data_IF_962928175927
#
_entry.id   IF_962928175927
#
_cell.length_a   1.000
_cell.length_b   1.000
_cell.length_c   1.000
_cell.angle_alpha   90.00
_cell.angle_beta   90.00
_cell.angle_gamma   90.00
#
_symmetry.space_group_name_H-M   'P 1'
#
loop_
_entity.id
_entity.type
_entity.pdbx_description
1 polymer ?
#
# COMPACT_ATOMS: atom_id res chain seq x y z
N UNK A 1 -4.69 23.81 -4.23
CA UNK A 1 -3.81 23.87 -4.83
C UNK A 1 -4.51 23.06 -6.29
N UNK A 2 -4.30 22.77 -7.86
CA UNK A 2 -4.64 22.57 -8.72
C UNK A 2 -4.01 21.16 -8.55
N UNK A 3 -4.17 19.97 -8.42
CA UNK A 3 -3.17 18.62 -8.29
C UNK A 3 -3.21 18.39 -10.04
N UNK A 4 -1.54 17.85 -10.09
CA UNK A 4 -0.88 17.82 -11.19
C UNK A 4 -1.61 16.02 -11.28
N UNK A 5 -1.14 16.07 -13.04
CA UNK A 5 -1.64 14.33 -13.47
C UNK A 5 -0.38 14.24 -13.06
N UNK A 6 -0.63 12.85 -12.50
CA UNK A 6 0.36 11.72 -12.19
C UNK A 6 1.10 11.50 -13.15
N UNK A 7 2.42 11.64 -13.61
CA UNK A 7 3.61 11.38 -14.66
C UNK A 7 4.36 10.15 -13.55
N UNK A 8 4.47 8.84 -14.83
CA UNK A 8 5.54 8.02 -13.97
C UNK A 8 6.64 8.61 -14.49
N UNK A 9 7.83 8.25 -13.62
CA UNK A 9 8.96 8.77 -13.87
C UNK A 9 9.84 8.14 -14.68
N UNK A 10 10.66 8.97 -15.49
CA UNK A 10 11.35 8.09 -16.92
C UNK A 10 13.28 8.19 -15.86
N UNK A 11 13.05 6.82 -15.26
CA UNK A 11 14.34 6.54 -15.13
C UNK A 11 15.06 5.25 -15.30
N UNK A 12 16.21 5.05 -15.10
CA UNK A 12 16.53 3.75 -15.58
C UNK A 12 16.24 2.79 -14.92
N UNK A 13 16.53 3.01 -13.66
CA UNK A 13 16.47 2.13 -12.32
C UNK A 13 14.75 2.19 -11.97
N UNK A 14 14.18 1.39 -12.63
CA UNK A 14 12.59 1.37 -12.37
C UNK A 14 11.95 0.07 -11.37
N UNK A 15 12.47 0.38 -10.33
CA UNK A 15 12.14 0.01 -9.19
C UNK A 15 11.61 0.60 -7.77
N UNK A 16 10.07 -0.19 -7.31
CA UNK A 16 9.40 0.38 -6.91
C UNK A 16 9.43 0.17 -5.85
N UNK A 17 9.01 -0.05 -4.08
CA UNK A 17 8.70 -0.73 -2.99
C UNK A 17 7.42 0.13 -2.57
N UNK A 18 6.28 -0.89 -2.64
CA UNK A 18 4.79 -0.89 -1.75
C UNK A 18 4.91 -0.82 -0.42
N UNK A 19 4.60 -0.58 0.41
CA UNK A 19 4.35 -0.61 1.70
C UNK A 19 2.95 -0.53 2.23
N UNK A 20 2.37 -1.68 2.55
CA UNK A 20 1.13 -1.60 3.20
C UNK A 20 1.17 -2.16 4.62
N UNK A 21 0.04 -1.82 5.20
CA UNK A 21 -0.68 -2.70 6.36
C UNK A 21 -0.95 -3.74 6.32
N UNK A 22 -2.11 -3.63 5.22
CA UNK A 22 -2.72 -5.08 5.26
C UNK A 22 -2.64 -5.30 3.67
N UNK A 23 -3.09 -6.50 3.73
CA UNK A 23 -3.27 -7.38 2.09
C UNK A 23 -4.08 -6.88 1.25
N UNK A 24 -4.99 -5.98 1.01
CA UNK A 24 -6.19 -5.09 0.77
C UNK A 24 -5.68 -3.39 0.24
N UNK A 25 -4.90 -2.87 1.15
CA UNK A 25 -4.41 -1.90 0.85
C UNK A 25 -3.64 -1.61 -0.56
N UNK A 26 -2.94 -2.08 -1.35
CA UNK A 26 -2.50 -2.76 -2.12
C UNK A 26 -3.47 -2.25 -3.43
N UNK A 27 -4.62 -3.09 -3.54
CA UNK A 27 -5.25 -2.78 -4.49
C UNK A 27 -6.40 -1.50 -3.71
N UNK A 28 -6.74 -1.17 -2.58
CA UNK A 28 -7.60 -0.61 -2.42
C UNK A 28 -7.09 1.11 -2.44
N UNK A 29 -5.85 0.92 -2.26
CA UNK A 29 -5.38 2.69 -2.46
C UNK A 29 -4.46 3.14 -2.95
N UNK A 30 -3.37 1.89 -4.10
CA UNK A 30 -2.71 1.98 -4.38
C UNK A 30 -2.51 1.27 -5.89
N UNK A 31 -3.55 0.39 -6.37
CA UNK A 31 -3.91 -0.81 -7.34
C UNK A 31 -2.98 0.61 -8.56
N UNK A 32 -4.14 1.67 -9.07
CA UNK A 32 -3.67 2.13 -10.05
C UNK A 32 -2.49 2.86 -10.45
N UNK A 33 -1.55 3.37 -9.59
CA UNK A 33 -0.60 3.88 -9.50
C UNK A 33 0.26 2.55 -10.03
N UNK A 34 0.22 1.36 -8.88
CA UNK A 34 0.90 -0.48 -9.52
C UNK A 34 0.67 -0.80 -10.42
N UNK A 35 -0.50 -0.21 -11.57
CA UNK A 35 -0.69 -0.74 -12.76
C UNK A 35 -0.09 0.13 -13.31
N UNK A 36 0.15 1.65 -13.74
CA UNK A 36 0.82 2.26 -14.32
C UNK A 36 1.73 2.37 -14.61
N UNK A 37 2.66 2.25 -13.15
CA UNK A 37 4.23 1.67 -12.84
C UNK A 37 4.43 0.52 -13.50
N UNK A 38 3.94 -0.47 -13.66
CA UNK A 38 3.83 -1.96 -14.11
C UNK A 38 3.85 -2.07 -15.79
N UNK A 39 2.66 -1.27 -16.27
CA UNK A 39 2.56 -0.97 -17.76
C UNK A 39 3.85 0.02 -18.03
N UNK A 40 4.78 1.08 -17.02
CA UNK A 40 5.77 1.42 -17.66
C UNK A 40 7.03 1.08 -17.92
N UNK A 41 7.09 -0.65 -16.81
CA UNK A 41 7.83 -1.78 -17.27
C UNK A 41 9.08 -1.28 -15.83
N UNK A 42 7.81 -0.93 -14.95
CA UNK A 42 8.74 -1.12 -13.20
C UNK A 42 8.27 -2.20 -12.54
N UNK A 43 9.92 -2.71 -11.90
CA UNK A 43 9.38 -3.78 -11.02
C UNK A 43 9.00 -3.65 -9.49
N UNK A 44 7.98 -4.26 -9.08
CA UNK A 44 7.36 -3.51 -8.12
C UNK A 44 7.28 -4.65 -6.86
N UNK A 45 7.68 -4.44 -5.98
CA UNK A 45 8.27 -4.60 -4.59
C UNK A 45 7.21 -4.29 -3.40
N UNK A 46 6.37 -5.45 -3.09
CA UNK A 46 5.47 -5.55 -1.93
C UNK A 46 6.02 -5.42 -0.71
N UNK A 47 5.70 -5.11 0.18
CA UNK A 47 6.03 -5.31 1.73
C UNK A 47 4.60 -5.23 2.43
N UNK A 48 3.61 -6.25 3.07
CA UNK A 48 3.37 -5.97 3.88
C UNK A 48 3.69 -6.34 5.36
N UNK A 49 3.06 -5.69 6.60
CA UNK A 49 3.62 -5.32 7.84
C UNK A 49 2.68 -6.17 8.84
N UNK A 50 1.32 -6.24 8.37
CA UNK A 50 0.61 -7.04 9.25
C UNK A 50 0.15 -8.35 9.12
N UNK A 51 -0.63 -9.57 9.39
CA UNK A 51 -0.93 -10.81 9.29
C UNK A 51 -2.64 -11.26 8.91
N UNK A 52 -3.09 -9.72 9.04
CA UNK A 52 -4.50 -9.52 8.58
C UNK A 52 -5.44 -10.43 9.32
N UNK A 53 -5.24 -11.01 10.93
CA UNK A 53 -5.63 -11.93 11.41
C UNK A 53 -7.22 -11.29 11.85
N UNK A 54 -7.93 -10.20 12.04
CA UNK A 54 -9.21 -9.65 12.27
C UNK A 54 -9.86 -9.37 11.12
N UNK A 55 -9.05 -9.49 9.67
CA UNK A 55 -9.76 -9.29 8.39
C UNK A 55 -10.94 -10.08 7.65
N UNK A 56 -11.87 -10.99 8.72
CA UNK A 56 -12.78 -11.56 8.56
C UNK A 56 -13.89 -11.66 9.51
N UNK A 57 -15.13 -12.18 9.24
CA UNK A 57 -16.44 -12.17 9.86
C UNK A 57 -16.58 -14.05 10.39
N UNK A 58 -16.49 -13.99 11.28
CA UNK A 58 -16.93 -15.60 11.81
C UNK A 58 -15.95 -16.67 11.49
N UNK A 59 -15.34 -16.06 11.51
CA UNK A 59 -13.35 -17.06 11.52
C UNK A 59 -12.28 -17.05 12.43
N UNK A 60 -11.78 -18.14 12.75
CA UNK A 60 -10.32 -17.86 13.60
C UNK A 60 -9.43 -17.05 12.90
N UNK A 61 -9.06 -16.49 14.26
CA UNK A 61 -7.80 -16.19 13.99
C UNK A 61 -6.58 -16.51 13.07
N UNK A 62 -6.98 -18.20 12.86
CA UNK A 62 -5.74 -19.05 12.46
C UNK A 62 -6.41 -18.53 10.79
N UNK A 63 -7.78 -19.32 10.65
CA UNK A 63 -8.69 -19.59 9.47
C UNK A 63 -8.52 -17.62 8.52
N UNK A 64 -8.42 -17.15 9.44
CA UNK A 64 -8.29 -15.36 8.89
C UNK A 64 -7.11 -15.48 7.61
N UNK A 65 -5.74 -15.44 9.23
CA UNK A 65 -4.71 -15.58 8.32
C UNK A 65 -4.10 -16.29 7.05
N UNK A 66 -4.66 -17.73 7.12
CA UNK A 66 -4.95 -18.60 6.36
C UNK A 66 -5.11 -18.06 5.04
N UNK A 67 -6.52 -17.40 5.19
CA UNK A 67 -7.27 -17.34 4.05
C UNK A 67 -6.61 -15.78 3.11
N UNK A 68 -6.84 -14.84 3.55
CA UNK A 68 -6.00 -13.61 3.96
C UNK A 68 -4.59 -13.88 2.99
N UNK A 69 -3.75 -14.55 3.40
CA UNK A 69 -2.69 -15.11 3.02
C UNK A 69 -2.73 -15.53 1.71
N UNK A 70 -3.67 -16.53 1.35
CA UNK A 70 -3.48 -17.43 0.00
C UNK A 70 -4.58 -16.24 -0.62
N UNK A 71 -5.24 -15.39 -0.48
CA UNK A 71 -5.86 -14.54 -1.21
C UNK A 71 -5.32 -13.49 -1.81
N UNK A 72 -4.03 -12.86 -0.84
CA UNK A 72 -3.12 -12.03 -1.36
C UNK A 72 -2.50 -12.46 -2.00
N UNK A 73 -1.71 -14.09 -2.63
CA UNK A 73 -0.80 -14.63 -2.95
C UNK A 73 -1.68 -14.60 -4.66
N UNK A 74 -3.00 -14.49 -4.57
CA UNK A 74 -3.36 -14.22 -5.75
C UNK A 74 -3.76 -13.21 -6.50
N UNK A 75 -3.98 -12.54 -5.26
CA UNK A 75 -3.80 -10.93 -5.96
C UNK A 75 -1.95 -10.27 -6.31
N UNK A 76 -1.11 -11.06 -5.57
CA UNK A 76 -0.07 -10.61 -6.22
C UNK A 76 0.73 -11.64 -7.74
N UNK A 77 -0.04 -12.60 -7.85
CA UNK A 77 -0.23 -13.23 -8.91
C UNK A 77 -0.52 -13.16 -10.50
N UNK A 78 -1.72 -12.76 -9.82
CA UNK A 78 -2.87 -11.38 -11.33
C UNK A 78 -2.10 -10.24 -11.39
N UNK A 79 -1.38 -9.59 -9.99
CA UNK A 79 -0.90 -8.31 -10.58
C UNK A 79 0.41 -8.58 -11.25
N UNK A 80 1.15 -9.72 -11.23
CA UNK A 80 2.36 -10.39 -11.82
C UNK A 80 3.30 -9.54 -10.93
N UNK A 81 3.22 -9.83 -10.06
CA UNK A 81 4.15 -8.94 -8.52
C UNK A 81 4.91 -10.10 -7.80
N UNK A 82 6.17 -10.64 -8.28
CA UNK A 82 6.90 -11.67 -7.72
C UNK A 82 7.94 -11.41 -6.46
N UNK A 83 7.65 -10.45 -5.97
CA UNK A 83 8.51 -9.87 -5.32
C UNK A 83 8.30 -9.00 -4.09
N UNK A 84 7.84 -10.19 -3.08
CA UNK A 84 6.98 -9.73 -1.98
C UNK A 84 7.55 -10.08 -0.37
N UNK A 85 7.81 -9.27 0.64
CA UNK A 85 8.17 -9.31 1.97
C UNK A 85 6.78 -9.05 2.99
N UNK A 86 7.17 -9.71 3.79
CA UNK A 86 6.10 -10.25 5.10
C UNK A 86 6.49 -9.81 6.59
N UNK A 87 6.27 -9.13 6.89
CA UNK A 87 6.83 -9.00 8.36
C UNK A 87 5.63 -9.57 9.41
N UNK A 88 4.53 -9.78 9.10
CA UNK A 88 3.40 -10.91 10.14
C UNK A 88 3.21 -10.21 11.60
N UNK A 89 2.86 -9.07 11.72
CA UNK A 89 3.16 -8.54 13.08
C UNK A 89 1.26 -8.69 13.34
N UNK A 90 1.27 -8.78 14.73
CA UNK A 90 -0.24 -8.35 15.06
C UNK A 90 -1.28 -7.64 14.29
N UNK A 91 -1.88 -7.66 13.52
CA UNK A 91 -3.23 -6.61 12.90
C UNK A 91 -4.07 -5.65 14.39
N UNK A 92 -3.89 -4.53 14.00
CA UNK A 92 -4.37 -4.26 15.64
C UNK A 92 -3.62 -3.70 16.50
N UNK A 93 -2.05 -4.44 16.75
CA UNK A 93 -1.49 -4.47 17.73
C UNK A 93 -0.55 -3.96 17.37
N UNK A 94 -0.28 -3.06 16.26
CA UNK A 94 1.21 -1.94 16.05
C UNK A 94 1.28 -1.18 16.96
N UNK A 95 0.02 -0.67 17.79
CA UNK A 95 0.62 0.13 19.12
C UNK A 95 1.32 -0.13 19.89
N UNK A 96 1.24 -1.36 20.18
CA UNK A 96 1.88 -1.94 21.05
C UNK A 96 3.34 -2.33 20.36
N UNK A 97 4.18 -2.77 19.07
CA UNK A 97 4.88 -2.92 18.42
C UNK A 97 5.40 -1.45 18.92
N UNK A 98 6.73 -1.12 18.82
CA UNK A 98 7.90 -0.53 18.93
C UNK A 98 7.79 0.40 17.44
N UNK A 99 7.60 1.94 17.68
CA UNK A 99 7.70 2.18 16.14
C UNK A 99 9.34 2.22 15.49
N UNK A 100 9.97 2.75 16.52
CA UNK A 100 11.59 2.35 16.20
C UNK A 100 11.92 0.56 15.26
N UNK A 101 11.26 -0.51 16.32
CA UNK A 101 11.77 -1.42 15.48
C UNK A 101 10.73 -1.70 14.36
N UNK A 102 10.03 -1.20 13.72
CA UNK A 102 9.13 -1.21 12.86
C UNK A 102 10.14 -0.29 11.56
N UNK A 103 9.95 1.08 12.01
CA UNK A 103 10.86 1.60 11.31
C UNK A 103 12.47 0.69 10.63
N UNK A 104 13.42 0.37 11.65
CA UNK A 104 14.21 -0.72 11.79
C UNK A 104 14.18 -2.10 10.87
N UNK A 105 13.54 -2.58 10.76
CA UNK A 105 12.68 -3.79 9.86
C UNK A 105 12.40 -2.94 8.30
N UNK A 106 11.74 -2.01 7.95
CA UNK A 106 11.69 -1.28 7.13
C UNK A 106 12.80 -0.56 6.74
N UNK A 107 13.75 -0.04 6.90
CA UNK A 107 15.08 0.24 6.66
C UNK A 107 16.21 -1.08 5.95
N UNK A 108 15.63 -1.95 6.75
CA UNK A 108 16.48 -3.35 5.84
C UNK A 108 15.35 -3.80 4.95
N UNK A 109 14.50 -3.73 4.63
CA UNK A 109 14.08 -3.85 3.48
C UNK A 109 14.36 -3.01 1.85
N UNK A 110 14.27 -1.25 2.56
CA UNK A 110 14.52 -0.48 1.62
C UNK A 110 16.21 -0.78 1.01
N UNK A 111 17.07 -0.98 2.19
CA UNK A 111 18.28 -1.53 1.60
C UNK A 111 18.55 -2.30 1.22
N UNK A 112 17.74 -3.33 0.96
CA UNK A 112 17.92 -5.00 0.59
C UNK A 112 17.40 -4.47 -1.21
N UNK A 113 15.85 -3.96 -1.11
CA UNK A 113 15.32 -3.52 -2.24
C UNK A 113 16.14 -2.99 -3.34
N UNK A 114 16.03 -1.50 -2.60
CA UNK A 114 16.94 -0.72 -3.33
C UNK A 114 16.47 0.29 -4.25
N UNK A 115 14.93 0.81 -3.66
CA UNK A 115 13.71 1.15 -4.97
C UNK A 115 14.52 2.62 -4.96
N UNK A 116 13.88 2.82 -6.49
CA UNK A 116 13.87 4.46 -6.71
C UNK A 116 12.69 5.03 -5.88
N UNK A 117 11.62 4.64 -6.31
CA UNK A 117 10.62 5.13 -5.48
C UNK A 117 9.98 4.38 -4.15
N UNK A 118 9.83 4.85 -3.09
CA UNK A 118 8.70 4.08 -1.87
C UNK A 118 7.01 4.82 -1.58
N UNK A 119 6.17 3.62 -2.07
CA UNK A 119 4.79 4.13 -1.78
C UNK A 119 4.27 3.78 -0.27
N UNK A 120 3.92 4.83 0.53
CA UNK A 120 2.66 4.22 1.66
C UNK A 120 1.86 5.26 2.08
N UNK A 121 0.72 5.05 2.74
CA UNK A 121 -0.04 5.58 3.40
C UNK A 121 0.71 7.16 3.92
N UNK A 122 -0.14 8.26 3.93
CA UNK A 122 0.15 9.83 3.90
C UNK A 122 0.38 9.63 5.35
N UNK A 123 1.59 10.27 5.83
CA UNK A 123 2.04 10.11 7.27
C UNK A 123 1.39 11.78 7.74
N UNK A 124 0.84 12.37 7.00
CA UNK A 124 0.76 13.41 7.82
C UNK A 124 -0.67 14.01 7.37
N UNK A 125 -1.91 13.00 6.80
CA UNK A 125 -3.08 12.70 7.06
C UNK A 125 -4.05 11.53 7.99
N UNK A 126 -3.19 11.51 9.25
CA UNK A 126 -3.86 10.84 10.19
C UNK A 126 -4.58 11.38 10.30
N UNK A 127 -5.32 12.64 10.65
CA UNK A 127 -6.47 13.13 10.93
C UNK A 127 -7.86 12.79 10.28
N UNK A 128 -7.43 11.83 9.37
CA UNK A 128 -8.35 10.97 8.62
C UNK A 128 -8.92 10.09 7.78
N UNK A 129 -7.71 9.46 8.35
CA UNK A 129 -7.47 8.09 8.89
C UNK A 129 -7.32 7.33 10.00
N UNK A 130 -8.56 6.32 10.45
CA UNK A 130 -9.25 5.63 11.23
C UNK A 130 -8.80 4.80 12.06
N UNK A 131 -7.86 3.75 10.87
CA UNK A 131 -7.01 2.77 11.19
C UNK A 131 -5.64 3.15 11.65
N UNK A 132 -5.31 2.38 12.59
CA UNK A 132 -3.86 2.65 13.73
C UNK A 132 -2.89 2.08 12.66
N UNK A 133 -3.22 1.15 12.19
CA UNK A 133 -1.70 0.62 11.78
C UNK A 133 -1.53 1.31 10.64
N UNK A 134 -2.32 2.01 9.91
CA UNK A 134 -2.47 2.67 8.78
C UNK A 134 -1.06 3.59 8.93
N UNK A 135 -1.34 4.38 10.03
CA UNK A 135 -0.75 6.10 10.51
C UNK A 135 0.53 4.91 11.02
N UNK A 136 0.57 4.15 11.26
CA UNK A 136 2.15 3.73 12.62
C UNK A 136 2.80 3.29 11.08
N UNK A 137 2.57 2.28 9.97
CA UNK A 137 3.20 2.33 9.01
C UNK A 137 3.22 3.15 8.12
N UNK A 138 2.63 4.79 7.89
CA UNK A 138 2.94 5.66 7.31
C UNK A 138 3.97 6.23 8.02
N UNK A 139 4.39 6.11 9.53
CA UNK A 139 5.15 7.07 9.71
C UNK A 139 6.06 6.53 10.05
N UNK A 140 6.16 5.15 10.16
CA UNK A 140 8.11 4.30 10.33
C UNK A 140 8.07 4.53 8.64
N UNK A 141 8.02 3.80 7.89
CA UNK A 141 7.93 4.02 6.53
C UNK A 141 8.43 5.13 5.89
N UNK A 142 7.95 6.44 6.04
CA UNK A 142 8.70 7.93 6.09
C UNK A 142 9.80 8.15 6.65
N UNK A 143 10.07 8.00 7.82
CA UNK A 143 11.09 7.56 8.49
C UNK A 143 11.83 6.72 8.28
N UNK A 144 12.18 5.54 7.86
CA UNK A 144 12.55 4.47 7.51
C UNK A 144 13.38 5.12 5.55
N UNK A 145 12.64 5.63 5.07
CA UNK A 145 13.26 6.13 3.93
C UNK A 145 14.39 7.39 4.18
N UNK A 146 14.18 8.02 5.33
CA UNK A 146 15.06 9.25 5.87
C UNK A 146 16.24 8.30 6.11
N UNK A 147 16.51 7.56 7.13
CA UNK A 147 17.42 6.93 7.92
C UNK A 147 18.18 5.87 7.20
N UNK A 148 17.63 4.94 5.94
CA UNK A 148 18.24 3.93 5.12
C UNK A 148 19.30 4.86 4.55
N UNK A 149 19.48 6.04 4.67
CA UNK A 149 21.04 6.50 3.91
C UNK A 149 21.67 7.05 4.85
N UNK A 150 21.39 6.72 6.23
CA UNK A 150 22.60 6.46 7.28
C UNK A 150 23.56 5.79 7.52
N UNK A 151 24.60 5.62 7.23
CA UNK A 151 26.13 4.86 7.15
C UNK A 151 25.95 3.95 8.66
N UNK A 152 25.75 4.77 9.79
CA UNK A 152 25.93 4.61 10.67
C UNK A 152 24.70 4.11 11.54
N UNK A 153 23.18 3.98 10.70
CA UNK A 153 22.29 3.51 11.66
C UNK A 153 22.79 1.99 11.81
N UNK A 154 22.42 1.45 13.36
CA UNK A 154 22.51 0.21 13.28
C UNK A 154 21.95 -0.99 12.69
N UNK A 155 20.49 -0.39 12.02
CA UNK A 155 19.71 -1.67 11.23
C UNK A 155 20.43 -1.95 10.47
N UNK A 156 21.38 -1.34 9.56
CA UNK A 156 22.41 -0.97 8.42
C UNK A 156 23.25 -2.28 8.88
N UNK A 157 23.68 -2.08 9.97
CA UNK A 157 25.32 -2.93 10.01
C UNK A 157 25.01 -4.90 9.94
N UNK A 158 23.53 -5.07 10.38
CA UNK A 158 23.34 -6.31 10.64
C UNK A 158 23.56 -7.42 9.38
N UNK A 159 23.57 -6.95 8.83
CA UNK A 159 23.89 -7.96 7.25
C UNK A 159 24.70 -6.61 6.27
N UNK A 160 25.33 -6.28 6.29
CA UNK A 160 26.36 -5.82 5.64
C UNK A 160 25.36 -4.83 4.55
N UNK A 161 24.53 -4.67 4.32
CA UNK A 161 23.03 -3.69 3.76
C UNK A 161 23.74 -2.39 3.78
N UNK A 162 24.50 -1.94 2.53
CA UNK A 162 24.55 -0.72 2.45
C UNK A 162 23.61 0.40 2.27
N UNK A 163 24.19 1.85 2.51
CA UNK A 163 22.78 3.20 2.77
C UNK A 163 22.00 3.14 1.19
N UNK A 164 21.13 3.16 1.21
CA UNK A 164 20.30 3.54 0.06
C UNK A 164 19.06 4.92 0.69
N UNK A 165 19.19 5.69 -0.08
CA UNK A 165 18.17 7.13 -0.15
C UNK A 165 16.97 7.07 -1.34
N UNK A 166 16.07 6.30 -1.05
CA UNK A 166 14.84 6.56 -1.92
C UNK A 166 15.01 7.56 -3.02
N UNK A 167 14.58 7.83 -4.16
CA UNK A 167 14.68 9.33 -4.96
C UNK A 167 13.04 9.95 -4.52
N UNK A 168 12.43 9.45 -4.53
CA UNK A 168 10.45 9.66 -4.68
C UNK A 168 10.13 8.72 -3.33
N UNK A 169 9.30 9.44 -2.64
CA UNK A 169 8.08 9.04 -1.76
C UNK A 169 6.51 9.36 -2.49
N UNK A 170 6.14 8.45 -2.75
CA UNK A 170 4.45 8.71 -2.85
C UNK A 170 3.66 8.16 -1.39
N UNK A 171 2.66 9.38 -1.20
CA UNK A 171 1.76 9.06 0.00
C UNK A 171 0.38 8.80 -0.51
N UNK A 172 -0.41 7.90 -0.46
CA UNK A 172 -2.06 7.61 -0.45
C UNK A 172 -2.50 6.93 1.05
N UNK A 173 -3.82 6.99 0.53
CA UNK A 173 -4.76 6.61 1.62
C UNK A 173 -6.28 7.28 1.42
N UNK A 174 -7.22 6.99 2.13
CA UNK A 174 -8.77 7.07 2.45
C UNK A 174 -8.42 8.71 1.84
N UNK A 175 -8.02 9.69 2.82
CA UNK A 175 -7.81 10.99 2.33
C UNK A 175 -6.24 11.26 1.68
N UNK A 176 -5.81 12.03 1.12
CA UNK A 176 -4.50 12.54 1.11
C UNK A 176 -4.97 13.84 1.26
N UNK A 177 -3.65 14.72 2.42
CA UNK A 177 -3.90 16.06 2.66
C UNK A 177 -2.80 16.64 1.87
N UNK A 178 -2.79 17.97 1.15
CA UNK A 178 -2.13 18.40 0.67
C UNK A 178 -1.86 17.07 -0.88
N UNK A 179 -2.62 16.46 -1.59
CA UNK A 179 -2.42 16.32 -2.81
C UNK A 179 -1.89 16.67 -3.85
N UNK A 180 -0.70 16.41 -4.47
CA UNK A 180 -0.02 17.17 -5.45
C UNK A 180 -0.14 16.59 -6.41
N UNK A 181 -0.43 15.31 -7.17
CA UNK A 181 -0.89 14.50 -8.04
C UNK A 181 -1.72 14.05 -7.74
N UNK A 182 -2.63 13.34 -8.85
CA UNK A 182 -3.81 12.49 -9.51
C UNK A 182 -3.35 11.76 -10.82
N UNK A 183 -4.43 10.41 -10.50
CA UNK A 183 -4.45 9.32 -11.55
C UNK A 183 -5.21 9.14 -11.45
N UNK A 184 -5.81 9.00 -13.26
CA UNK A 184 -7.22 8.65 -13.43
C UNK A 184 -7.25 7.02 -13.79
N UNK A 185 -8.07 6.22 -12.90
CA UNK A 185 -7.84 5.35 -12.51
C UNK A 185 -8.73 4.83 -13.77
N UNK A 186 -9.43 5.14 -14.69
CA UNK A 186 -10.30 4.44 -15.60
C UNK A 186 -9.75 3.36 -16.64
N UNK A 187 -8.11 3.63 -17.10
CA UNK A 187 -7.63 2.53 -17.67
C UNK A 187 -7.45 1.43 -16.82
N UNK A 188 -7.31 1.22 -15.85
CA UNK A 188 -7.13 0.52 -14.88
C UNK A 188 -8.48 -0.04 -14.22
N UNK A 189 -9.57 0.42 -14.22
CA UNK A 189 -10.62 -0.04 -13.49
C UNK A 189 -11.32 -1.54 -13.73
N UNK A 190 -11.16 -2.17 -14.49
CA UNK A 190 -11.19 -3.57 -15.02
C UNK A 190 -10.42 -4.63 -14.39
N UNK A 191 -9.04 -4.21 -14.24
CA UNK A 191 -8.15 -4.83 -13.64
C UNK A 191 -8.28 -4.86 -12.19
N UNK A 192 -8.35 -3.57 -11.79
CA UNK A 192 -8.49 -3.36 -10.25
C UNK A 192 -9.69 -4.19 -9.62
N UNK A 193 -10.99 -4.14 -10.37
CA UNK A 193 -12.10 -5.35 -9.81
C UNK A 193 -11.42 -6.07 -10.09
N UNK A 194 -11.10 -6.91 -10.88
CA UNK A 194 -10.45 -8.48 -10.64
C UNK A 194 -9.62 -8.82 -9.96
N UNK A 195 -8.63 -7.69 -9.24
CA UNK A 195 -8.02 -8.21 -7.89
C UNK A 195 -8.45 -7.69 -7.29
N UNK A 196 -9.35 -6.79 -6.75
CA UNK A 196 -10.21 -6.41 -5.33
C UNK A 196 -10.75 -7.88 -5.27
N UNK A 197 -11.45 -8.56 -5.87
CA UNK A 197 -12.39 -9.60 -6.38
C UNK A 197 -11.31 -10.70 -5.73
N UNK A 198 -10.57 -11.07 -5.43
CA UNK A 198 -9.47 -11.98 -4.72
C UNK A 198 -9.28 -12.22 -3.38
N UNK A 199 -9.86 -10.60 -2.92
CA UNK A 199 -9.49 -10.67 -1.37
C UNK A 199 -11.17 -10.68 -0.81
N UNK A 200 -11.68 -12.04 -1.17
CA UNK A 200 -12.79 -12.44 -0.78
C UNK A 200 -13.41 -12.34 0.77
N UNK A 201 -12.58 -12.98 1.70
CA UNK A 201 -12.81 -12.87 2.85
C UNK A 201 -12.91 -11.55 3.85
N UNK A 202 -11.99 -10.45 3.07
CA UNK A 202 -11.80 -9.20 3.51
C UNK A 202 -13.67 -8.47 2.71
N UNK A 203 -13.55 -9.15 1.53
CA UNK A 203 -15.01 -8.29 1.38
C UNK A 203 -16.28 -8.88 1.34
N UNK A 204 -16.27 -9.78 2.52
CA UNK A 204 -17.30 -10.50 3.00
C UNK A 204 -17.46 -9.68 4.57
N UNK A 205 -16.13 -9.72 5.04
CA UNK A 205 -15.86 -8.92 6.55
C UNK A 205 -16.34 -7.26 6.29
N UNK A 206 -16.07 -6.73 4.80
CA UNK A 206 -16.59 -5.56 4.53
C UNK A 206 -18.29 -5.24 4.51
N UNK A 207 -18.78 -6.10 4.35
CA UNK A 207 -20.67 -6.66 3.79
C UNK A 207 -20.79 -6.56 5.33
N UNK A 208 -20.05 -7.94 6.02
CA UNK A 208 -20.97 -7.85 7.24
C UNK A 208 -20.94 -6.52 8.31
N UNK A 209 -20.00 -5.97 7.92
CA UNK A 209 -19.72 -4.84 8.36
C UNK A 209 -21.02 -3.89 8.03
N UNK A 210 -21.18 -3.55 6.70
CA UNK A 210 -22.17 -2.96 6.43
C UNK A 210 -23.60 -3.34 7.06
N UNK A 211 -23.84 -4.62 7.12
CA UNK A 211 -25.13 -5.30 7.48
C UNK A 211 -25.21 -4.60 9.00
N UNK A 212 -24.63 -4.47 10.03
CA UNK A 212 -24.16 -3.85 11.51
C UNK A 212 -25.30 -2.23 10.96
N UNK A 213 -24.59 -1.26 10.10
CA UNK A 213 -25.36 -0.28 9.93
C UNK A 213 -26.62 -0.40 9.23
N UNK A 214 -26.97 -1.46 8.49
CA UNK A 214 -28.32 -1.59 7.31
C UNK A 214 -29.26 -1.96 8.53
N UNK A 215 -29.11 -2.75 9.48
CA UNK A 215 -30.10 -3.35 10.61
C UNK A 215 -29.92 -2.01 11.81
N UNK A 216 -29.46 -1.29 11.76
CA UNK A 216 -29.68 -0.49 12.26
C UNK A 216 -30.45 1.05 11.79
N UNK A 217 -30.57 0.97 10.87
CA UNK A 217 -31.32 1.97 10.41
C UNK A 217 -32.65 1.30 9.64
N UNK A 218 -32.54 -0.15 9.95
CA UNK A 218 -33.91 -0.97 9.70
C UNK A 218 -34.01 -1.69 8.67
N UNK A 219 -32.99 -2.08 8.00
CA UNK A 219 -32.81 -2.50 6.47
C UNK A 219 -31.66 -4.30 6.96
N UNK A 220 -31.69 -4.78 5.66
CA UNK A 220 -31.18 -6.13 5.66
C UNK A 220 -30.22 -5.99 4.51
N UNK A 221 -29.04 -6.67 4.17
CA UNK A 221 -27.89 -6.56 3.26
C UNK A 221 -27.63 -8.17 2.63
N UNK A 222 -28.42 -9.39 3.69
CA UNK A 222 -28.32 -11.08 3.27
C UNK A 222 -28.24 -11.39 1.83
N UNK A 223 -29.20 -10.24 1.11
CA UNK A 223 -29.21 -10.74 -0.46
C UNK A 223 -27.74 -10.69 -0.88
N UNK A 224 -26.85 -8.90 -0.74
CA UNK A 224 -25.94 -9.04 -0.98
C UNK A 224 -24.94 -9.71 -0.41
N UNK A 225 -25.04 -10.46 0.93
CA UNK A 225 -23.77 -10.90 1.24
C UNK A 225 -23.59 -12.55 0.40
N UNK A 226 -25.04 -12.99 0.41
CA UNK A 226 -25.02 -14.23 -0.69
C UNK A 226 -24.65 -13.97 -2.35
N UNK A 227 -24.72 -13.01 -2.68
CA UNK A 227 -23.76 -12.27 -3.88
C UNK A 227 -22.95 -12.32 -3.51
N UNK A 228 -22.20 -11.74 -2.95
CA UNK A 228 -20.54 -11.73 -2.36
C UNK A 228 -20.19 -12.55 -2.52
N UNK A 229 -20.70 -13.88 -1.90
CA UNK A 229 -20.20 -14.98 -1.37
C UNK A 229 -20.07 -16.14 -3.05
N UNK A 230 -21.21 -15.86 -3.59
CA UNK A 230 -21.21 -16.75 -5.08
C UNK A 230 -19.99 -15.59 -5.95
N UNK A 231 -19.99 -14.49 -5.86
CA UNK A 231 -19.10 -13.92 -6.95
C UNK A 231 -18.80 -12.45 -6.00
N UNK A 232 -17.76 -12.53 -5.31
CA UNK A 232 -16.82 -11.18 -5.03
C UNK A 232 -16.71 -9.90 -5.72
N UNK A 233 -16.57 -10.20 -6.98
CA UNK A 233 -16.70 -9.35 -8.14
C UNK A 233 -17.94 -8.29 -8.05
N UNK A 234 -19.02 -8.43 -7.61
CA UNK A 234 -20.19 -7.50 -7.48
C UNK A 234 -19.94 -6.65 -6.36
N UNK A 235 -19.53 -6.83 -5.35
CA UNK A 235 -18.68 -5.61 -4.31
C UNK A 235 -17.41 -4.93 -4.80
N UNK A 236 -16.73 -5.71 -5.30
CA UNK A 236 -15.99 -5.00 -6.00
C UNK A 236 -15.92 -4.03 -6.60
N UNK A 237 -16.94 -4.40 -7.89
CA UNK A 237 -17.84 -3.15 -8.65
C UNK A 237 -18.53 -1.93 -8.28
N UNK A 238 -18.83 -2.66 -7.01
CA UNK A 238 -19.49 -1.43 -6.23
C UNK A 238 -18.62 -0.41 -5.56
N UNK A 239 -17.39 -0.67 -4.90
CA UNK A 239 -16.59 -0.43 -4.32
C UNK A 239 -15.62 0.57 -5.35
N UNK A 240 -15.69 0.08 -6.76
CA UNK A 240 -15.12 0.93 -7.66
C UNK A 240 -15.88 1.62 -8.52
N UNK A 241 -17.27 1.26 -8.49
CA UNK A 241 -18.19 2.32 -9.29
C UNK A 241 -17.76 3.65 -9.41
N UNK A 242 -18.06 4.58 -8.06
CA UNK A 242 -17.82 5.95 -7.91
C UNK A 242 -16.38 6.45 -8.31
N UNK A 243 -15.29 5.32 -8.12
CA UNK A 243 -14.26 6.03 -8.11
C UNK A 243 -13.26 6.31 -9.46
N UNK A 244 -12.69 7.60 -9.71
CA UNK A 244 -12.35 8.07 -10.86
C UNK A 244 -10.83 8.46 -10.57
N UNK A 245 -10.65 8.82 -9.29
CA UNK A 245 -8.97 9.12 -9.56
C UNK A 245 -8.67 8.39 -8.08
N UNK A 246 -7.08 8.20 -8.23
CA UNK A 246 -6.13 8.13 -7.06
C UNK A 246 -5.49 9.48 -6.57
N UNK A 247 -5.42 9.76 -5.45
CA UNK A 247 -4.51 10.81 -4.97
C UNK A 247 -3.28 10.81 -4.12
N UNK A 248 -2.42 11.15 -4.69
CA UNK A 248 -0.90 11.09 -4.01
C UNK A 248 -0.72 12.51 -3.91
N UNK A 249 0.04 12.65 -2.44
CA UNK A 249 1.45 13.27 -1.94
C UNK A 249 2.77 12.88 -2.46
N UNK A 250 3.61 13.95 -3.38
CA UNK A 250 4.34 13.44 -3.83
C UNK A 250 5.55 14.53 -3.95
N UNK A 251 6.59 13.76 -2.64
CA UNK A 251 8.08 14.10 -2.56
C UNK A 251 8.59 13.50 -3.08
N UNK A 252 9.33 14.38 -4.58
CA UNK A 252 10.14 13.61 -5.25
C UNK A 252 11.73 14.60 -5.27
N UNK A 253 12.17 14.11 -6.73
CA UNK A 253 13.61 14.51 -6.80
C UNK A 253 13.79 15.88 -6.91
N UNK A 254 12.81 17.18 -7.21
CA UNK A 254 13.69 18.62 -7.27
C UNK A 254 14.50 18.89 -6.65
N UNK A 255 15.21 18.55 -5.81
CA UNK A 255 16.62 19.09 -5.16
C UNK A 255 17.65 18.18 -5.15
N UNK A 256 18.12 17.02 -5.20
CA UNK A 256 18.91 16.22 -5.94
C UNK A 256 19.18 16.24 -7.22
N UNK A 257 17.69 16.96 -8.48
CA UNK A 257 17.91 17.52 -9.50
C UNK A 257 18.78 18.34 -9.95
N UNK A 258 18.41 19.32 -8.79
CA UNK A 258 18.78 21.06 -9.27
C UNK A 258 20.62 20.85 -8.81
N UNK A 259 20.98 19.87 -7.52
CA UNK A 259 22.40 19.82 -7.72
C UNK A 259 23.22 18.49 -8.48
N UNK A 260 22.14 17.86 -9.17
CA UNK A 260 23.74 17.01 -10.09
C UNK A 260 23.29 17.97 -11.78
N UNK A 261 22.19 18.84 -11.58
CA UNK A 261 22.91 19.10 -12.65
C UNK A 261 23.97 20.58 -12.98
N UNK A 262 24.01 21.09 -11.35
CA UNK A 262 25.45 21.95 -11.32
C UNK A 262 26.39 21.27 -10.77
N UNK A 263 26.29 20.11 -10.71
CA UNK A 263 27.70 19.67 -9.88
C UNK A 263 27.77 17.78 -10.29
N UNK A 264 26.41 17.24 -10.90
CA UNK A 264 27.00 16.08 -11.42
C UNK A 264 27.71 15.38 -12.37
N UNK A 265 28.91 14.61 -11.95
CA UNK A 265 29.50 14.23 -13.26
C UNK A 265 28.85 12.63 -13.41
N UNK A 266 28.52 12.32 -14.66
CA UNK A 266 28.38 11.00 -15.08
C UNK A 266 29.32 9.90 -14.78
N UNK A 267 28.75 9.00 -14.31
CA UNK A 267 29.42 7.42 -13.48
C UNK A 267 30.29 6.65 -14.76
#
# INVERSE_FOLDING_TARGET
MISKILEIPRTAHKVALVVIAHADDLTLFAGGAVLALMDSGWQIHALRVTDDRWDSWDLSEKETIERNNAEFQEVLKKLGINNFNDLNLPTDQLGDFSEVQLRDLIVKVIRNVRPYLVMTFDPDSIKFEDNEDHRLVARATNEACWTSGFDKHPSGNVDNLKPHLPIERWFFGRTVVEATHQLEIAPYKERLIEVIASHKTMLLNMVSQLELQARFLGYTLERLQIEVEKSPKVFAEMIMADREIESYRIIGSERITKIIERFGEKL
#
